data_IF_428719385881
#
_entry.id   IF_428719385881
#
_cell.length_a   1.000
_cell.length_b   1.000
_cell.length_c   1.000
_cell.angle_alpha   90.00
_cell.angle_beta   90.00
_cell.angle_gamma   90.00
#
_symmetry.space_group_name_H-M   'P 1'
#
loop_
_entity.id
_entity.type
_entity.pdbx_description
1 polymer ?
#
# COMPACT_ATOMS: atom_id res chain seq x y z
N UNK A 1 17.96 -5.70 4.47
CA UNK A 1 18.52 -5.63 3.10
C UNK A 1 18.46 -6.15 2.20
N UNK A 2 17.78 -6.19 1.21
CA UNK A 2 17.10 -6.95 0.46
C UNK A 2 18.17 -6.47 -0.54
N UNK A 3 18.95 -7.39 -1.51
CA UNK A 3 20.06 -7.56 -2.54
C UNK A 3 18.94 -7.53 -3.71
N UNK A 4 18.63 -6.45 -4.71
CA UNK A 4 17.66 -6.63 -5.52
C UNK A 4 18.97 -7.70 -6.68
N UNK A 5 18.17 -8.78 -6.63
CA UNK A 5 18.73 -10.10 -7.91
C UNK A 5 18.70 -9.15 -9.46
N UNK A 6 19.08 -8.92 -9.80
CA UNK A 6 19.20 -8.44 -11.22
C UNK A 6 19.10 -9.78 -11.89
N UNK A 7 18.06 -9.66 -12.82
CA UNK A 7 17.41 -10.51 -13.41
C UNK A 7 18.91 -10.74 -14.35
N UNK A 8 19.27 -12.01 -14.06
CA UNK A 8 20.51 -12.82 -15.57
C UNK A 8 19.89 -13.49 -16.40
N UNK A 9 19.80 -12.52 -17.54
CA UNK A 9 18.65 -13.18 -18.60
C UNK A 9 19.93 -13.98 -19.71
N UNK A 10 19.83 -15.29 -19.54
CA UNK A 10 21.01 -16.27 -20.48
C UNK A 10 20.60 -16.11 -21.79
N UNK A 11 21.75 -16.55 -22.55
CA UNK A 11 21.58 -16.48 -24.07
C UNK A 11 20.83 -16.88 -24.16
N UNK A 12 20.47 -18.30 -23.60
CA UNK A 12 18.93 -19.08 -24.34
C UNK A 12 17.86 -18.63 -23.80
N UNK A 13 17.46 -17.36 -23.22
CA UNK A 13 15.86 -16.90 -23.17
C UNK A 13 15.70 -16.18 -23.72
N UNK A 14 16.87 -15.66 -24.67
CA UNK A 14 16.78 -14.84 -26.04
C UNK A 14 15.89 -15.49 -27.15
N UNK A 15 14.89 -14.77 -27.77
CA UNK A 15 13.70 -15.59 -28.96
C UNK A 15 15.02 -15.56 -29.96
N UNK A 16 15.15 -17.22 -30.75
CA UNK A 16 16.22 -17.18 -31.65
C UNK A 16 15.71 -16.75 -32.83
N UNK A 17 14.25 -16.03 -32.81
CA UNK A 17 13.97 -15.24 -33.86
C UNK A 17 14.33 -14.15 -34.49
N UNK A 18 15.22 -13.37 -33.13
CA UNK A 18 15.94 -12.08 -33.34
C UNK A 18 17.46 -12.35 -34.13
N UNK A 19 17.58 -13.77 -34.57
CA UNK A 19 19.11 -13.75 -35.33
C UNK A 19 18.76 -14.32 -36.27
N UNK A 20 17.79 -14.04 -37.36
CA UNK A 20 17.89 -14.33 -38.91
C UNK A 20 19.01 -13.13 -39.55
N UNK A 21 19.75 -13.82 -39.96
CA UNK A 21 21.55 -12.57 -40.44
C UNK A 21 21.12 -12.68 -41.84
N UNK A 22 21.79 -11.76 -42.58
CA UNK A 22 22.07 -11.59 -43.77
C UNK A 22 23.55 -11.58 -44.24
N UNK A 23 23.67 -12.70 -45.16
CA UNK A 23 24.72 -13.22 -45.36
C UNK A 23 26.18 -12.08 -45.89
N UNK A 24 27.46 -11.73 -45.22
CA UNK A 24 28.19 -10.60 -44.98
C UNK A 24 29.75 -11.25 -45.28
N UNK A 25 30.29 -12.41 -45.21
CA UNK A 25 31.42 -13.52 -45.37
C UNK A 25 30.92 -15.02 -45.07
N UNK A 26 32.35 -15.23 -46.01
CA UNK A 26 32.62 -16.68 -45.62
C UNK A 26 33.19 -17.41 -44.34
N UNK A 27 33.09 -18.22 -43.53
CA UNK A 27 34.09 -18.15 -42.50
C UNK A 27 35.51 -18.78 -43.32
N UNK A 28 36.51 -18.93 -43.04
CA UNK A 28 37.91 -19.34 -43.52
C UNK A 28 38.39 -20.74 -42.92
N UNK A 29 37.84 -20.89 -42.05
CA UNK A 29 37.51 -22.25 -41.60
C UNK A 29 36.95 -23.12 -42.26
N UNK A 30 35.58 -23.15 -41.97
CA UNK A 30 34.43 -24.17 -42.73
C UNK A 30 33.80 -23.70 -43.36
N UNK A 31 34.11 -22.41 -44.70
CA UNK A 31 33.30 -22.13 -45.67
C UNK A 31 31.86 -21.93 -45.33
N UNK A 32 31.29 -21.48 -43.86
CA UNK A 32 30.05 -21.09 -43.77
C UNK A 32 29.98 -20.07 -43.52
N UNK A 33 28.56 -19.63 -44.03
CA UNK A 33 28.47 -18.05 -44.67
C UNK A 33 28.08 -17.43 -43.23
N UNK A 34 29.00 -16.35 -42.86
CA UNK A 34 29.06 -15.81 -41.86
C UNK A 34 28.16 -14.80 -41.88
N UNK A 35 26.81 -14.62 -41.39
CA UNK A 35 25.71 -13.82 -41.13
C UNK A 35 25.44 -12.90 -40.32
N UNK A 36 25.49 -11.60 -40.48
CA UNK A 36 25.32 -10.64 -39.71
C UNK A 36 23.66 -11.05 -39.20
N UNK A 37 23.57 -11.01 -37.53
CA UNK A 37 21.85 -10.84 -37.28
C UNK A 37 21.58 -9.40 -37.90
N UNK A 38 20.31 -9.83 -38.45
CA UNK A 38 19.95 -8.47 -39.21
C UNK A 38 19.19 -7.67 -37.82
N UNK A 39 19.67 -6.98 -36.93
CA UNK A 39 18.60 -6.08 -36.34
C UNK A 39 18.41 -5.43 -37.39
N UNK A 40 16.98 -5.39 -37.64
CA UNK A 40 15.99 -4.70 -38.23
C UNK A 40 15.63 -4.21 -37.42
N UNK A 41 16.12 -2.50 -36.53
CA UNK A 41 15.64 -2.13 -35.22
C UNK A 41 14.25 -1.80 -35.36
N UNK A 42 13.70 -1.52 -36.86
CA UNK A 42 11.99 -1.68 -37.04
C UNK A 42 11.06 -2.86 -36.26
N UNK A 43 11.67 -4.18 -36.34
CA UNK A 43 10.82 -5.12 -35.99
C UNK A 43 11.14 -5.45 -34.18
N UNK A 44 12.54 -4.73 -33.73
CA UNK A 44 12.90 -5.18 -32.22
C UNK A 44 12.19 -3.47 -31.71
N UNK A 45 11.45 -2.64 -32.16
CA UNK A 45 11.11 -1.52 -31.75
C UNK A 45 9.52 -1.73 -30.81
N UNK A 46 8.62 -2.47 -32.31
CA UNK A 46 7.50 -3.24 -31.71
C UNK A 46 7.09 -3.90 -30.90
N UNK A 47 8.33 -4.63 -30.78
CA UNK A 47 8.18 -5.82 -29.80
C UNK A 47 8.40 -5.29 -28.05
N UNK A 48 10.00 -4.48 -28.33
CA UNK A 48 9.95 -3.64 -27.31
C UNK A 48 9.28 -2.54 -26.48
N UNK A 49 8.08 -2.30 -27.95
CA UNK A 49 6.90 -1.12 -26.92
C UNK A 49 5.92 -2.08 -26.51
N UNK A 50 5.42 -3.15 -27.00
CA UNK A 50 4.45 -4.36 -26.59
C UNK A 50 5.03 -4.63 -24.86
N UNK A 51 5.80 -5.39 -24.61
CA UNK A 51 6.59 -5.72 -23.51
C UNK A 51 6.48 -4.92 -22.64
N UNK A 52 6.63 -3.27 -23.08
CA UNK A 52 6.79 -1.82 -21.70
C UNK A 52 5.38 -1.73 -21.48
N UNK A 53 4.38 -1.80 -22.58
CA UNK A 53 2.72 -1.55 -22.23
C UNK A 53 2.31 -2.66 -21.51
N UNK A 54 2.80 -3.99 -21.60
CA UNK A 54 2.49 -5.37 -20.79
C UNK A 54 2.65 -5.29 -19.63
N UNK A 55 4.44 -4.65 -19.48
CA UNK A 55 4.57 -4.54 -17.78
C UNK A 55 4.08 -3.26 -17.01
N UNK A 56 3.45 -2.20 -17.78
CA UNK A 56 3.22 -1.24 -17.53
C UNK A 56 1.66 -1.05 -16.87
N UNK A 57 1.09 -2.01 -17.54
CA UNK A 57 -0.37 -2.60 -17.68
C UNK A 57 -0.90 -3.29 -15.96
N UNK A 58 0.47 -4.35 -16.23
CA UNK A 58 0.39 -5.27 -14.48
C UNK A 58 0.66 -4.29 -14.06
N UNK A 59 1.70 -3.35 -13.44
CA UNK A 59 2.26 -3.12 -12.52
C UNK A 59 0.94 -2.00 -11.76
N UNK A 60 0.26 -0.93 -13.17
CA UNK A 60 -0.53 0.06 -13.09
C UNK A 60 -2.49 -0.71 -12.13
N UNK A 61 -2.22 -2.13 -12.76
CA UNK A 61 -3.21 -3.06 -12.26
C UNK A 61 -3.29 -3.13 -10.69
N UNK A 62 -1.67 -3.38 -10.63
CA UNK A 62 -1.30 -3.86 -9.11
C UNK A 62 -1.10 -2.93 -8.12
N UNK A 63 -0.84 -1.67 -8.44
CA UNK A 63 -1.08 -0.64 -8.07
C UNK A 63 -2.37 -0.10 -7.29
N UNK A 64 -3.10 -0.26 -8.48
CA UNK A 64 -4.78 0.30 -8.39
C UNK A 64 -5.41 -0.54 -7.27
N UNK A 65 -4.99 -2.06 -7.18
CA UNK A 65 -5.66 -2.53 -6.22
C UNK A 65 -5.07 -2.51 -5.19
N UNK A 66 -3.91 -2.61 -4.69
CA UNK A 66 -3.21 -1.91 -3.26
C UNK A 66 -3.64 -0.75 -2.85
N UNK A 67 -3.86 0.34 -3.62
CA UNK A 67 -4.39 1.78 -3.50
C UNK A 67 -5.92 1.21 -2.70
N UNK A 68 -6.88 0.95 -3.68
CA UNK A 68 -7.92 0.39 -2.94
C UNK A 68 -8.38 -0.23 -1.60
N UNK A 69 -7.23 -1.66 -1.94
CA UNK A 69 -7.71 -2.41 -0.46
C UNK A 69 -6.50 -1.19 0.75
N UNK A 70 -5.72 -0.33 1.04
CA UNK A 70 -5.28 0.48 1.75
C UNK A 70 -6.45 1.40 1.93
N UNK A 71 -7.28 1.82 0.99
CA UNK A 71 -8.41 3.30 1.15
C UNK A 71 -9.57 1.93 1.92
N UNK A 72 -9.68 1.08 1.82
CA UNK A 72 -10.69 0.38 2.41
C UNK A 72 -10.29 0.14 4.26
N UNK A 73 -8.76 -0.20 4.17
CA UNK A 73 -8.22 -0.51 5.35
C UNK A 73 -8.07 1.03 6.15
N UNK A 74 -8.13 2.06 5.43
CA UNK A 74 -8.33 3.34 6.00
C UNK A 74 -9.64 4.22 6.34
N UNK A 75 -11.00 3.52 5.75
CA UNK A 75 -12.05 3.93 5.97
C UNK A 75 -12.42 2.97 7.16
N UNK A 76 -12.14 1.62 7.68
CA UNK A 76 -12.25 0.71 8.65
C UNK A 76 -11.34 1.15 10.03
N UNK A 77 -10.88 1.93 9.55
CA UNK A 77 -9.43 2.43 10.77
C UNK A 77 -10.35 3.80 11.35
N UNK A 78 -10.86 4.65 10.50
CA UNK A 78 -11.71 5.95 10.66
C UNK A 78 -12.69 5.81 11.64
N UNK A 79 -13.93 4.69 10.90
CA UNK A 79 -15.01 4.20 11.83
C UNK A 79 -14.48 4.01 13.07
N UNK A 80 -14.20 3.30 13.34
CA UNK A 80 -13.28 3.03 15.10
C UNK A 80 -13.21 3.82 15.57
N UNK A 81 -11.94 4.45 15.40
CA UNK A 81 -11.56 5.96 15.69
C UNK A 81 -13.08 6.72 16.07
N UNK A 82 -14.05 6.86 14.99
CA UNK A 82 -15.35 7.39 15.77
C UNK A 82 -16.20 7.11 16.61
N UNK A 83 -16.12 5.89 16.56
CA UNK A 83 -16.84 5.05 17.23
C UNK A 83 -15.82 5.27 18.79
N UNK A 84 -14.70 4.82 19.40
CA UNK A 84 -13.73 5.17 19.96
C UNK A 84 -14.21 7.12 20.48
N UNK A 85 -14.33 7.90 19.88
CA UNK A 85 -14.89 9.37 20.51
C UNK A 85 -16.01 9.21 20.99
N UNK A 86 -16.88 8.62 20.57
CA UNK A 86 -18.68 8.76 20.67
C UNK A 86 -18.75 7.64 22.41
N UNK A 87 -18.12 6.48 22.63
CA UNK A 87 -17.87 5.69 23.49
C UNK A 87 -16.94 6.84 25.06
N UNK A 88 -15.46 7.36 24.16
CA UNK A 88 -15.08 8.36 25.46
C UNK A 88 -16.30 9.72 25.55
N UNK A 89 -16.94 9.67 24.28
CA UNK A 89 -17.95 10.93 25.19
C UNK A 89 -19.48 10.42 26.04
N UNK A 90 -19.52 9.56 25.67
CA UNK A 90 -20.15 9.10 27.02
C UNK A 90 -19.53 8.67 28.27
N UNK A 91 -18.75 8.35 28.58
CA UNK A 91 -17.77 8.19 29.80
C UNK A 91 -17.87 9.66 30.70
N UNK A 92 -17.25 10.50 29.77
CA UNK A 92 -17.10 11.87 30.20
C UNK A 92 -18.81 12.38 30.29
N UNK A 93 -19.56 12.14 29.83
CA UNK A 93 -20.70 12.86 30.48
C UNK A 93 -21.43 11.89 31.81
N UNK A 94 -21.38 10.52 31.64
CA UNK A 94 -21.33 9.57 33.14
C UNK A 94 -20.41 10.38 34.24
N UNK A 95 -19.21 10.54 33.81
CA UNK A 95 -18.19 11.48 35.67
C UNK A 95 -18.75 12.62 35.61
N UNK A 96 -19.42 13.37 34.55
CA UNK A 96 -19.79 14.95 35.06
C UNK A 96 -20.84 14.66 35.89
N UNK A 97 -21.96 13.79 35.30
CA UNK A 97 -23.09 13.29 36.28
C UNK A 97 -22.64 12.99 37.49
N UNK A 98 -21.91 11.52 38.02
CA UNK A 98 -21.16 11.53 39.50
C UNK A 98 -21.21 12.34 39.64
N UNK A 99 -19.96 13.33 38.93
CA UNK A 99 -19.12 14.56 40.08
C UNK A 99 -20.53 15.81 39.98
N UNK A 100 -21.34 15.44 39.52
CA UNK A 100 -22.40 16.61 39.89
C UNK A 100 -23.34 15.39 41.18
N UNK A 101 -23.69 14.50 41.24
CA UNK A 101 -24.36 14.10 42.30
C UNK A 101 -23.89 13.73 43.48
N UNK A 102 -22.59 13.42 43.62
CA UNK A 102 -21.61 13.61 44.76
C UNK A 102 -21.72 14.66 45.26
N UNK A 103 -21.11 16.02 44.20
CA UNK A 103 -21.44 17.20 44.65
C UNK A 103 -22.75 17.24 45.64
N UNK A 104 -23.79 17.18 44.79
CA UNK A 104 -25.18 17.62 45.44
C UNK A 104 -25.39 16.73 47.14
N UNK A 105 -24.49 14.91 46.92
CA UNK A 105 -24.57 14.15 48.31
C UNK A 105 -23.67 15.31 49.81
N UNK A 106 -22.44 15.82 49.01
CA UNK A 106 -21.37 16.14 49.89
C UNK A 106 -22.03 17.92 50.41
N UNK A 107 -23.00 18.26 49.62
CA UNK A 107 -22.90 19.53 50.03
C UNK A 107 -24.68 19.64 50.88
N UNK A 108 -25.68 18.43 50.82
CA UNK A 108 -26.52 18.22 51.75
C UNK A 108 -26.12 17.50 52.97
N UNK A 109 -24.67 16.88 53.00
CA UNK A 109 -24.11 15.91 54.46
C UNK A 109 -23.60 17.17 55.15
N UNK A 110 -22.82 18.27 54.65
CA UNK A 110 -22.36 19.40 54.81
C UNK A 110 -23.77 20.55 55.57
N UNK A 111 -24.72 21.02 55.25
CA UNK A 111 -25.89 21.75 55.09
C UNK A 111 -26.73 21.07 56.67
N UNK A 112 -26.63 20.08 56.55
CA UNK A 112 -27.35 19.51 57.88
C UNK A 112 -26.52 19.34 59.68
N UNK A 113 -25.35 20.08 59.03
CA UNK A 113 -24.59 20.09 60.47
C UNK A 113 -24.85 21.23 60.76
N UNK A 114 -25.98 22.31 60.93
CA UNK A 114 -25.51 24.13 60.95
C UNK A 114 -26.84 24.09 61.66
N UNK A 115 -27.81 23.73 62.42
CA UNK A 115 -29.06 24.06 63.34
C UNK A 115 -28.03 23.62 64.99
N UNK A 116 -27.66 24.99 65.47
CA UNK A 116 -27.75 24.82 67.33
C UNK A 116 -28.80 24.00 67.64
N UNK A 117 -29.17 22.58 68.52
CA UNK A 117 -30.08 22.89 69.12
C UNK A 117 -29.28 23.74 70.22
N UNK A 118 -30.75 24.56 70.29
CA UNK A 118 -30.72 25.38 71.59
C UNK A 118 -31.49 24.76 72.38
N UNK A 119 -30.38 24.69 73.62
CA UNK A 119 -30.78 23.88 74.87
C UNK A 119 -32.19 24.71 75.35
N UNK A 120 -33.11 23.25 75.67
CA UNK A 120 -34.24 23.64 76.59
C UNK A 120 -34.04 22.48 77.43
#
# INVERSE_FOLDING_TARGET
MEEEQGATIQPEDVPQDLFRGKPWGKDPTDGKTWTYPINDDSELHPLLQEEIDKRLEATNATLKKTVDEQKEVNARFKQTVDEQKEVIASYKDKLEEYDHFFGQLFSKLQGDQGTPRDNL
#
